data_IF_300204642089
#
_entry.id   IF_300204642089
#
_cell.length_a   1.000
_cell.length_b   1.000
_cell.length_c   1.000
_cell.angle_alpha   90.00
_cell.angle_beta   90.00
_cell.angle_gamma   90.00
#
_symmetry.space_group_name_H-M   'P 1'
#
loop_
_entity.id
_entity.type
_entity.pdbx_description
1 polymer ?
#
# COMPACT_ATOMS: atom_id res chain seq x y z
N UNK A 1 115.04 182.91 -89.23
CA UNK A 1 114.78 181.88 -88.18
C UNK A 1 114.90 181.87 -86.44
N UNK A 2 115.81 182.86 -86.01
CA UNK A 2 115.06 183.35 -84.77
C UNK A 2 114.15 184.22 -84.51
N UNK A 3 113.67 184.85 -85.20
CA UNK A 3 112.29 185.78 -85.19
C UNK A 3 111.12 185.46 -85.10
N UNK A 4 111.17 184.12 -85.60
CA UNK A 4 109.22 183.53 -86.00
C UNK A 4 109.47 182.55 -84.33
N UNK A 5 110.35 182.15 -83.39
CA UNK A 5 110.34 181.47 -81.95
C UNK A 5 109.78 182.84 -81.16
N UNK A 6 110.27 183.90 -81.21
CA UNK A 6 110.05 185.03 -80.66
C UNK A 6 108.61 185.65 -80.83
N UNK A 7 108.09 185.25 -82.01
CA UNK A 7 106.82 185.77 -82.36
C UNK A 7 105.67 184.96 -82.15
N UNK A 8 106.13 183.50 -82.11
CA UNK A 8 105.15 182.27 -81.38
C UNK A 8 105.27 182.32 -80.03
N UNK A 9 105.79 182.61 -78.81
CA UNK A 9 105.31 182.72 -77.54
C UNK A 9 105.18 184.26 -77.38
N UNK A 10 105.27 185.41 -77.70
CA UNK A 10 103.96 186.50 -77.73
C UNK A 10 103.11 186.05 -78.25
N UNK A 11 103.01 184.94 -79.74
CA UNK A 11 101.55 184.37 -79.99
C UNK A 11 100.94 184.13 -79.07
N UNK A 12 101.51 183.37 -78.14
CA UNK A 12 101.01 182.37 -76.99
C UNK A 12 101.00 182.88 -75.49
N UNK A 13 101.30 184.26 -75.58
CA UNK A 13 100.50 184.86 -74.36
C UNK A 13 99.74 185.83 -74.52
N UNK A 14 99.40 186.04 -75.57
CA UNK A 14 98.32 187.12 -75.99
C UNK A 14 97.20 185.98 -76.26
N UNK A 15 97.38 184.65 -76.73
CA UNK A 15 96.48 183.76 -76.85
C UNK A 15 96.00 183.62 -75.27
N UNK A 16 97.19 183.47 -74.03
CA UNK A 16 96.54 182.86 -72.77
C UNK A 16 95.75 183.96 -72.37
N UNK A 17 95.94 185.34 -72.21
CA UNK A 17 95.27 186.61 -72.18
C UNK A 17 93.98 186.49 -72.78
N UNK A 18 93.79 186.77 -73.74
CA UNK A 18 92.64 186.35 -74.83
C UNK A 18 91.78 185.72 -73.90
N UNK A 19 92.51 183.81 -73.87
CA UNK A 19 91.43 182.86 -73.20
C UNK A 19 91.03 183.08 -71.86
N UNK A 20 91.86 183.67 -70.75
CA UNK A 20 91.16 184.29 -70.13
C UNK A 20 89.70 185.08 -69.67
N UNK A 21 90.04 186.18 -70.56
CA UNK A 21 89.18 186.99 -71.21
C UNK A 21 87.89 186.42 -71.36
N UNK A 22 88.28 185.79 -72.42
CA UNK A 22 86.87 184.98 -72.92
C UNK A 22 86.24 183.79 -71.57
N UNK A 23 86.85 183.28 -70.75
CA UNK A 23 86.49 182.28 -69.56
C UNK A 23 85.92 183.25 -68.46
N UNK A 24 86.22 184.58 -68.14
CA UNK A 24 85.49 185.53 -67.37
C UNK A 24 84.44 186.12 -68.45
N UNK A 25 84.37 186.08 -69.28
CA UNK A 25 83.26 186.63 -69.92
C UNK A 25 82.25 185.08 -70.52
N UNK A 26 82.70 183.90 -70.44
CA UNK A 26 81.63 183.07 -70.36
C UNK A 26 81.24 182.67 -69.19
N UNK A 27 81.82 183.08 -67.88
CA UNK A 27 81.14 182.80 -66.40
C UNK A 27 80.69 184.15 -66.36
N UNK A 28 80.55 185.39 -66.43
CA UNK A 28 80.16 186.12 -66.58
C UNK A 28 78.42 185.95 -67.19
N UNK A 29 78.71 185.57 -68.15
CA UNK A 29 77.53 184.88 -69.03
C UNK A 29 76.77 184.35 -68.89
N UNK A 30 77.40 183.16 -68.25
CA UNK A 30 76.50 181.85 -67.19
C UNK A 30 75.43 182.46 -65.97
N UNK A 31 76.65 183.53 -65.89
CA UNK A 31 75.95 183.94 -64.34
C UNK A 31 74.95 184.58 -64.44
N UNK A 32 74.67 185.83 -65.63
CA UNK A 32 73.81 186.70 -65.94
C UNK A 32 72.63 185.52 -66.83
N UNK A 33 72.70 184.51 -67.43
CA UNK A 33 71.89 183.11 -67.42
C UNK A 33 71.28 182.56 -66.34
N UNK A 34 71.76 182.60 -65.34
CA UNK A 34 71.51 181.93 -64.22
C UNK A 34 70.69 182.47 -63.69
N UNK A 35 70.78 184.21 -63.83
CA UNK A 35 69.60 185.01 -62.89
C UNK A 35 68.73 185.22 -63.95
N UNK A 36 69.07 185.21 -65.28
CA UNK A 36 67.70 185.20 -66.27
C UNK A 36 66.80 183.94 -65.92
N UNK A 37 67.46 182.52 -65.96
CA UNK A 37 66.55 181.62 -65.44
C UNK A 37 66.07 181.53 -64.26
N UNK A 38 66.50 181.91 -62.95
CA UNK A 38 65.82 182.09 -61.68
C UNK A 38 64.99 183.15 -61.53
N UNK A 39 64.57 184.01 -62.02
CA UNK A 39 64.13 185.33 -62.39
C UNK A 39 63.34 185.38 -63.91
N UNK A 40 63.13 184.53 -65.03
CA UNK A 40 62.02 184.62 -66.00
C UNK A 40 60.98 183.38 -65.33
N UNK A 41 59.95 183.87 -65.86
CA UNK A 41 58.22 182.86 -65.44
C UNK A 41 58.33 181.79 -66.83
N UNK A 42 58.84 182.37 -68.14
CA UNK A 42 59.01 181.19 -69.47
C UNK A 42 59.43 179.95 -69.13
N UNK A 43 60.87 179.78 -68.16
CA UNK A 43 61.57 179.09 -67.90
C UNK A 43 61.12 178.29 -66.79
N UNK A 44 60.94 178.71 -65.45
CA UNK A 44 59.72 177.59 -64.57
C UNK A 44 58.94 177.27 -65.40
N UNK A 45 57.75 177.97 -65.90
CA UNK A 45 56.70 177.46 -66.95
C UNK A 45 57.50 175.73 -67.42
N UNK A 46 58.48 176.21 -68.19
CA UNK A 46 59.04 175.23 -69.07
C UNK A 46 59.27 174.20 -68.21
N UNK A 47 59.87 174.21 -67.02
CA UNK A 47 60.80 173.25 -66.30
C UNK A 47 59.50 172.31 -65.50
N UNK A 48 58.14 173.18 -65.36
CA UNK A 48 57.47 172.60 -64.74
C UNK A 48 56.58 171.63 -65.46
N UNK A 49 56.67 171.80 -66.98
CA UNK A 49 56.08 171.19 -68.27
C UNK A 49 56.94 170.31 -68.30
N UNK A 50 58.13 170.42 -67.89
CA UNK A 50 59.26 169.35 -68.36
C UNK A 50 59.26 168.34 -67.18
N UNK A 51 59.05 168.88 -66.26
CA UNK A 51 58.44 167.52 -64.69
C UNK A 51 57.51 166.98 -64.99
N UNK A 52 56.25 167.55 -65.67
CA UNK A 52 55.09 167.37 -65.95
C UNK A 52 55.40 165.82 -67.09
N UNK A 53 56.36 166.28 -68.01
CA UNK A 53 56.73 165.27 -69.28
C UNK A 53 57.57 163.85 -68.70
N UNK A 54 58.64 164.29 -67.20
CA UNK A 54 59.65 162.78 -66.37
C UNK A 54 57.52 162.28 -65.68
N UNK A 55 57.36 162.71 -65.21
CA UNK A 55 56.43 161.84 -64.35
C UNK A 55 55.56 161.55 -64.95
N UNK A 56 55.09 161.73 -66.57
CA UNK A 56 54.43 161.13 -67.31
C UNK A 56 54.83 160.35 -67.89
N UNK A 57 55.89 159.97 -68.23
CA UNK A 57 56.79 159.02 -68.78
C UNK A 57 56.88 157.90 -67.40
N UNK A 58 57.32 158.14 -66.40
CA UNK A 58 57.28 157.09 -65.27
C UNK A 58 55.66 156.94 -65.21
N UNK A 59 55.05 157.32 -65.17
CA UNK A 59 53.33 156.82 -65.22
C UNK A 59 53.21 155.81 -66.10
N UNK A 60 53.24 156.24 -67.72
CA UNK A 60 53.21 155.29 -68.73
C UNK A 60 53.87 153.75 -68.56
N UNK A 61 55.33 154.28 -67.89
CA UNK A 61 56.29 153.01 -67.57
C UNK A 61 55.62 151.90 -66.47
N UNK A 62 55.04 152.86 -65.51
CA UNK A 62 54.14 151.54 -64.19
C UNK A 62 52.93 150.99 -65.04
N UNK A 63 51.60 152.02 -65.96
CA UNK A 63 50.80 151.17 -66.59
C UNK A 63 51.42 150.42 -67.65
N UNK A 64 52.49 149.91 -68.48
CA UNK A 64 53.23 149.28 -68.76
C UNK A 64 53.31 147.90 -68.01
N UNK A 65 54.27 147.68 -67.12
CA UNK A 65 54.54 146.96 -65.85
C UNK A 65 53.61 146.49 -65.45
N UNK A 66 52.44 147.33 -64.82
CA UNK A 66 51.36 146.73 -64.16
C UNK A 66 50.30 145.85 -65.70
N UNK A 67 50.55 146.26 -66.93
CA UNK A 67 49.65 145.59 -68.13
C UNK A 67 50.42 144.05 -68.43
N UNK A 68 52.03 144.25 -67.86
CA UNK A 68 52.59 143.45 -68.40
C UNK A 68 52.34 141.97 -67.18
N UNK A 69 52.77 142.35 -66.16
CA UNK A 69 51.98 141.37 -64.86
C UNK A 69 50.60 140.89 -64.63
N UNK A 70 49.53 141.83 -65.51
CA UNK A 70 48.38 140.81 -65.68
C UNK A 70 48.48 139.88 -66.57
N UNK A 71 48.79 140.64 -67.71
CA UNK A 71 48.90 139.75 -69.20
C UNK A 71 49.72 138.25 -68.47
N UNK A 72 51.00 138.35 -68.03
CA UNK A 72 51.69 137.26 -67.30
C UNK A 72 50.87 136.38 -66.40
N UNK A 73 50.29 136.94 -65.33
CA UNK A 73 49.29 136.48 -64.30
C UNK A 73 48.28 135.78 -65.18
N UNK A 74 47.67 136.24 -65.93
CA UNK A 74 46.97 135.58 -67.22
C UNK A 74 46.96 134.53 -67.28
N UNK A 75 47.96 134.68 -68.07
CA UNK A 75 48.84 133.31 -68.64
C UNK A 75 48.88 132.26 -67.41
N UNK A 76 49.45 132.75 -66.24
CA UNK A 76 49.90 131.56 -65.48
C UNK A 76 48.32 130.54 -64.81
N UNK A 77 47.77 131.49 -64.73
CA UNK A 77 46.20 131.13 -64.47
C UNK A 77 45.71 130.08 -65.63
N UNK A 78 45.59 130.44 -67.47
CA UNK A 78 45.23 129.87 -68.09
C UNK A 78 46.18 128.36 -67.95
N UNK A 79 47.53 128.34 -67.70
CA UNK A 79 48.29 127.08 -67.84
C UNK A 79 47.93 126.59 -66.33
N UNK A 80 47.70 126.69 -65.64
CA UNK A 80 46.84 126.11 -64.09
C UNK A 80 45.59 125.64 -64.72
N UNK A 81 44.18 126.43 -65.59
CA UNK A 81 43.31 125.78 -65.87
C UNK A 81 43.10 124.67 -66.39
N UNK A 82 44.54 124.51 -67.62
CA UNK A 82 44.59 123.35 -68.63
C UNK A 82 45.28 122.60 -67.81
N UNK A 83 46.42 122.37 -66.86
CA UNK A 83 46.79 121.57 -66.09
C UNK A 83 45.49 120.66 -65.10
N UNK A 84 44.68 121.74 -64.60
CA UNK A 84 43.43 120.81 -63.87
C UNK A 84 42.90 120.35 -64.55
N UNK A 85 42.29 120.60 -65.81
CA UNK A 85 41.52 120.00 -67.16
C UNK A 85 42.17 118.70 -67.19
N UNK A 86 43.25 118.58 -67.75
CA UNK A 86 44.06 117.52 -68.20
C UNK A 86 44.37 116.28 -66.95
N UNK A 87 44.83 117.07 -65.82
CA UNK A 87 44.30 115.78 -64.35
C UNK A 87 43.06 115.68 -64.30
N UNK A 88 41.71 115.92 -64.64
CA UNK A 88 40.38 115.82 -64.26
C UNK A 88 39.99 114.89 -65.23
N UNK A 89 40.32 114.91 -66.59
CA UNK A 89 40.25 114.12 -67.47
C UNK A 89 40.64 112.52 -67.61
N UNK A 90 42.28 112.82 -66.73
CA UNK A 90 42.73 111.50 -66.53
C UNK A 90 42.37 110.76 -65.40
N UNK A 91 42.24 111.43 -64.36
CA UNK A 91 41.04 110.85 -62.95
C UNK A 91 39.66 110.09 -63.82
N UNK A 92 38.89 110.87 -64.55
CA UNK A 92 37.51 110.22 -65.37
C UNK A 92 37.87 108.78 -66.04
N UNK A 93 39.23 108.98 -66.51
CA UNK A 93 39.56 107.85 -67.66
C UNK A 93 40.16 106.49 -66.54
N UNK A 94 40.99 107.04 -65.53
CA UNK A 94 41.01 105.82 -64.64
C UNK A 94 39.85 105.47 -63.92
N UNK A 95 38.63 106.25 -63.50
CA UNK A 95 37.71 105.88 -62.98
C UNK A 95 36.86 105.10 -63.20
N UNK A 96 36.74 105.18 -64.76
CA UNK A 96 36.44 104.43 -65.73
C UNK A 96 36.80 103.15 -66.27
N UNK A 97 37.75 103.10 -65.87
CA UNK A 97 38.84 101.78 -66.42
C UNK A 97 38.76 101.03 -65.20
N UNK A 98 38.33 101.42 -63.82
CA UNK A 98 38.30 100.69 -62.85
C UNK A 98 36.95 100.55 -62.37
N UNK A 99 35.68 101.17 -63.13
CA UNK A 99 34.61 100.39 -63.01
C UNK A 99 34.30 99.15 -64.06
N UNK A 100 35.00 99.72 -65.74
CA UNK A 100 34.92 98.77 -66.30
C UNK A 100 35.84 97.14 -65.90
N UNK A 101 36.80 97.39 -64.69
CA UNK A 101 37.31 96.13 -64.40
C UNK A 101 36.10 95.75 -63.62
N UNK A 102 35.43 96.27 -62.47
CA UNK A 102 34.67 96.16 -61.37
C UNK A 102 33.78 95.36 -62.11
N UNK A 103 33.00 95.81 -63.46
CA UNK A 103 32.02 94.99 -64.12
C UNK A 103 32.16 93.98 -64.94
N UNK A 104 33.74 93.87 -65.22
CA UNK A 104 33.94 92.62 -66.13
C UNK A 104 34.36 91.73 -64.63
N UNK A 105 34.69 91.69 -63.69
CA UNK A 105 35.29 90.75 -62.25
C UNK A 105 33.62 90.82 -62.17
N UNK A 106 32.69 91.22 -62.27
CA UNK A 106 31.17 90.50 -61.73
C UNK A 106 30.64 90.05 -62.98
N UNK A 107 30.51 90.21 -64.03
CA UNK A 107 30.33 89.33 -65.40
C UNK A 107 31.19 87.96 -65.15
N UNK A 108 31.93 88.12 -64.43
CA UNK A 108 32.99 86.97 -64.52
C UNK A 108 32.57 86.03 -63.86
N UNK A 109 32.23 86.36 -62.50
CA UNK A 109 31.38 86.00 -60.56
C UNK A 109 30.23 85.04 -61.41
N UNK A 110 29.23 86.42 -61.95
CA UNK A 110 28.28 85.57 -62.46
C UNK A 110 28.34 84.67 -63.44
N UNK A 111 29.02 84.65 -64.55
CA UNK A 111 29.48 83.29 -64.96
C UNK A 111 30.09 82.14 -64.28
N UNK A 112 30.78 81.96 -63.32
CA UNK A 112 31.21 81.51 -62.63
C UNK A 112 29.66 80.49 -61.54
N UNK A 113 28.96 81.26 -61.54
CA UNK A 113 27.35 80.93 -60.18
C UNK A 113 26.69 80.53 -61.32
N UNK A 114 26.62 81.10 -62.38
CA UNK A 114 25.53 80.10 -63.67
C UNK A 114 26.59 79.01 -63.92
N UNK A 115 27.76 78.68 -64.16
CA UNK A 115 28.12 77.12 -64.29
C UNK A 115 27.98 76.44 -63.17
N UNK A 116 28.25 76.77 -61.68
CA UNK A 116 28.16 76.21 -60.42
C UNK A 116 26.49 75.27 -60.57
N UNK A 117 25.61 76.42 -60.77
CA UNK A 117 24.22 75.97 -60.84
C UNK A 117 23.90 75.00 -62.12
N UNK A 118 24.46 74.99 -62.85
CA UNK A 118 24.73 74.34 -63.85
C UNK A 118 24.71 72.86 -63.81
N UNK A 119 26.43 73.22 -63.16
CA UNK A 119 26.64 71.81 -62.90
C UNK A 119 25.75 71.12 -61.59
N UNK A 120 24.64 71.94 -60.64
CA UNK A 120 23.74 71.47 -59.81
C UNK A 120 23.12 70.41 -60.46
N UNK A 121 22.27 71.22 -61.23
CA UNK A 121 21.51 70.70 -62.40
C UNK A 121 21.92 69.37 -62.98
N UNK A 122 22.67 69.43 -63.22
CA UNK A 122 23.32 68.06 -64.11
C UNK A 122 23.39 67.03 -62.87
N UNK A 123 23.95 67.29 -61.89
CA UNK A 123 24.07 65.87 -61.23
C UNK A 123 23.07 65.71 -60.12
N UNK A 124 21.75 66.89 -60.18
CA UNK A 124 20.54 66.14 -59.67
C UNK A 124 19.89 65.32 -60.94
N UNK A 125 20.01 65.57 -62.23
CA UNK A 125 19.78 65.31 -63.51
C UNK A 125 20.57 63.12 -63.22
N UNK A 126 21.53 63.08 -63.12
CA UNK A 126 22.28 61.98 -63.18
C UNK A 126 22.15 61.41 -61.50
N UNK A 127 21.50 62.04 -60.77
CA UNK A 127 21.12 60.99 -59.33
C UNK A 127 19.69 60.44 -59.66
N UNK A 128 18.64 61.29 -60.50
CA UNK A 128 17.45 60.58 -60.87
C UNK A 128 17.46 59.58 -61.46
N UNK A 129 18.01 59.64 -62.78
CA UNK A 129 18.10 58.76 -63.55
C UNK A 129 19.32 57.65 -63.20
N UNK A 130 20.13 57.38 -61.70
CA UNK A 130 20.28 56.22 -61.34
C UNK A 130 19.59 55.89 -60.11
N UNK A 131 18.86 56.63 -59.54
CA UNK A 131 17.18 56.25 -59.12
C UNK A 131 16.33 55.66 -59.50
N UNK A 132 16.23 55.89 -60.86
CA UNK A 132 15.67 55.63 -61.92
C UNK A 132 15.99 53.72 -62.29
N UNK A 133 16.95 53.50 -62.15
CA UNK A 133 18.08 52.42 -62.61
C UNK A 133 17.99 51.71 -61.33
N UNK A 134 17.86 52.30 -60.55
CA UNK A 134 17.76 51.51 -59.14
C UNK A 134 16.34 51.22 -58.45
N UNK A 135 15.47 51.77 -59.19
CA UNK A 135 13.86 51.54 -59.10
C UNK A 135 13.57 50.34 -59.83
N UNK A 136 14.13 50.44 -61.06
CA UNK A 136 13.43 49.41 -62.07
C UNK A 136 14.15 47.94 -61.32
N UNK A 137 15.47 47.93 -60.87
CA UNK A 137 16.52 47.24 -60.63
C UNK A 137 15.41 46.24 -59.12
N UNK A 138 15.50 47.36 -58.49
CA UNK A 138 14.06 46.62 -57.38
C UNK A 138 13.34 46.23 -57.73
N UNK A 139 12.14 46.91 -58.54
CA UNK A 139 10.84 46.42 -58.97
C UNK A 139 11.40 45.13 -59.74
N UNK A 140 12.84 44.85 -60.40
CA UNK A 140 12.80 43.19 -61.21
C UNK A 140 12.89 42.14 -59.74
N UNK A 141 13.74 42.63 -59.11
CA UNK A 141 13.93 41.70 -57.58
C UNK A 141 12.99 41.34 -56.97
N UNK A 142 12.00 42.24 -56.68
CA UNK A 142 10.55 42.16 -56.17
C UNK A 142 9.75 41.18 -57.04
N UNK A 143 9.66 41.58 -58.72
CA UNK A 143 9.35 40.12 -59.32
C UNK A 143 9.91 39.04 -59.36
N UNK A 144 11.13 38.68 -59.52
CA UNK A 144 11.52 37.51 -59.26
C UNK A 144 11.42 36.65 -57.78
N UNK A 145 11.12 37.46 -56.99
CA UNK A 145 10.91 37.06 -55.58
C UNK A 145 9.30 36.22 -55.76
N UNK A 146 8.12 37.23 -56.21
CA UNK A 146 7.03 36.79 -56.26
C UNK A 146 6.69 35.94 -57.33
N UNK A 147 7.85 35.87 -58.41
CA UNK A 147 7.59 34.47 -59.05
C UNK A 147 8.50 33.45 -58.26
N UNK A 148 9.34 33.33 -57.59
CA UNK A 148 10.25 32.11 -56.47
C UNK A 148 8.78 31.05 -55.77
N UNK A 149 8.30 32.22 -55.00
CA UNK A 149 7.41 32.00 -54.00
C UNK A 149 6.02 31.65 -54.53
N UNK A 150 5.83 31.87 -55.61
CA UNK A 150 4.41 31.29 -56.67
C UNK A 150 5.48 30.09 -56.95
N UNK A 151 6.22 29.75 -57.33
CA UNK A 151 6.61 28.10 -57.93
C UNK A 151 6.82 27.40 -56.78
N UNK A 152 7.48 27.91 -55.47
CA UNK A 152 7.44 27.33 -54.32
C UNK A 152 5.99 27.08 -54.03
N UNK A 153 4.92 27.42 -53.20
CA UNK A 153 4.03 27.25 -53.56
C UNK A 153 3.24 26.18 -54.33
N UNK A 154 3.56 25.74 -55.83
CA UNK A 154 3.12 25.15 -57.12
C UNK A 154 3.65 23.92 -56.12
N UNK A 155 4.96 23.71 -56.31
CA UNK A 155 5.62 22.71 -55.72
C UNK A 155 5.69 22.40 -54.76
N UNK A 156 5.16 23.01 -53.50
CA UNK A 156 4.62 22.49 -52.15
C UNK A 156 2.83 21.61 -52.36
N UNK A 157 1.93 22.46 -53.33
CA UNK A 157 1.05 21.80 -53.82
C UNK A 157 1.16 20.56 -53.77
N UNK A 158 2.05 20.13 -55.15
CA UNK A 158 2.19 19.31 -56.01
C UNK A 158 2.83 18.33 -55.11
N UNK A 159 3.66 17.98 -54.07
CA UNK A 159 4.21 17.56 -52.91
C UNK A 159 3.05 17.15 -52.27
N UNK A 160 2.66 17.68 -51.55
CA UNK A 160 0.89 17.18 -50.57
C UNK A 160 -0.07 16.60 -51.64
N UNK A 161 -0.28 16.59 -52.97
CA UNK A 161 -0.53 15.87 -54.02
C UNK A 161 0.14 14.33 -53.99
N UNK A 162 1.17 14.66 -54.35
CA UNK A 162 1.76 12.98 -54.85
C UNK A 162 1.67 12.22 -53.40
N UNK A 163 2.16 12.59 -52.03
CA UNK A 163 2.14 12.28 -51.15
C UNK A 163 0.53 12.10 -50.30
N UNK A 164 -0.59 12.24 -50.46
CA UNK A 164 -2.29 12.34 -50.28
C UNK A 164 -2.38 11.45 -51.35
N UNK A 165 -1.74 11.07 -52.15
CA UNK A 165 -2.51 10.32 -53.36
C UNK A 165 -1.52 8.76 -53.20
N UNK A 166 -0.71 8.58 -52.64
CA UNK A 166 0.31 7.50 -51.77
C UNK A 166 -0.54 7.27 -50.64
N UNK A 167 -0.63 8.25 -50.16
CA UNK A 167 -1.53 7.75 -48.76
C UNK A 167 -2.68 6.73 -49.11
N UNK A 168 -3.57 7.52 -50.01
CA UNK A 168 -5.21 6.76 -50.80
C UNK A 168 -4.31 5.05 -50.67
N UNK A 169 -3.24 4.92 -52.00
CA UNK A 169 -3.08 4.10 -52.03
C UNK A 169 -2.77 2.87 -51.48
N UNK A 170 -1.92 3.27 -49.96
CA UNK A 170 -1.55 2.71 -48.97
C UNK A 170 -2.56 2.25 -48.21
N UNK A 171 -4.17 2.60 -47.92
CA UNK A 171 -4.98 2.57 -47.02
C UNK A 171 -5.82 1.83 -48.52
N UNK A 172 -6.10 1.95 -48.98
CA UNK A 172 -6.34 1.04 -50.27
C UNK A 172 -5.90 -0.30 -50.03
N UNK A 173 -4.77 -0.33 -50.51
CA UNK A 173 -3.64 -1.38 -49.99
C UNK A 173 -3.64 -2.42 -49.46
N UNK A 174 -3.87 -1.55 -47.81
CA UNK A 174 -4.29 -2.05 -46.03
C UNK A 174 -5.33 -2.95 -46.32
N UNK A 175 -6.58 -2.45 -46.62
CA UNK A 175 -7.61 -2.79 -46.69
C UNK A 175 -7.86 -4.00 -47.39
N UNK A 176 -7.52 -3.60 -48.72
CA UNK A 176 -7.57 -5.30 -49.38
C UNK A 176 -6.81 -6.33 -48.52
N UNK A 177 -5.65 -6.08 -48.42
CA UNK A 177 -4.76 -6.73 -47.44
C UNK A 177 -5.92 -7.20 -46.07
N UNK A 178 -6.37 -6.64 -45.46
CA UNK A 178 -7.28 -6.79 -44.25
C UNK A 178 -8.35 -7.72 -44.84
N UNK A 179 -8.96 -7.39 -46.00
CA UNK A 179 -9.97 -8.40 -46.87
C UNK A 179 -9.60 -9.77 -46.62
N UNK A 180 -8.40 -9.98 -47.37
CA UNK A 180 -7.73 -11.07 -47.93
C UNK A 180 -7.29 -11.90 -46.32
N UNK A 181 -6.86 -11.05 -45.74
CA UNK A 181 -6.52 -11.88 -44.16
C UNK A 181 -7.82 -12.24 -43.50
N UNK A 182 -8.86 -11.46 -43.50
CA UNK A 182 -10.48 -12.01 -43.11
C UNK A 182 -11.34 -12.87 -43.62
N UNK A 183 -10.65 -13.09 -45.30
CA UNK A 183 -11.19 -14.27 -45.89
C UNK A 183 -10.52 -15.46 -45.65
N UNK A 184 -9.56 -15.37 -45.55
CA UNK A 184 -8.00 -16.68 -44.92
C UNK A 184 -8.78 -16.92 -43.55
N UNK A 185 -8.99 -16.01 -43.01
CA UNK A 185 -9.57 -16.62 -41.17
C UNK A 185 -10.51 -17.28 -41.27
N UNK A 186 -11.63 -16.55 -42.19
CA UNK A 186 -13.22 -17.49 -42.45
C UNK A 186 -13.31 -18.51 -42.90
N UNK A 187 -12.18 -18.81 -43.78
CA UNK A 187 -11.83 -20.51 -44.62
C UNK A 187 -10.98 -21.51 -43.32
N UNK A 188 -10.07 -20.85 -42.30
CA UNK A 188 -9.33 -21.68 -41.44
C UNK A 188 -10.78 -21.70 -40.60
N UNK A 189 -11.41 -20.95 -40.01
CA UNK A 189 -12.62 -20.76 -39.11
C UNK A 189 -13.66 -21.76 -39.57
N UNK A 190 -14.49 -22.06 -40.46
CA UNK A 190 -14.76 -22.92 -41.35
C UNK A 190 -14.31 -24.59 -41.03
N UNK A 191 -13.13 -24.61 -41.90
CA UNK A 191 -12.29 -26.10 -41.45
C UNK A 191 -11.93 -26.81 -39.70
N UNK A 192 -12.50 -25.35 -38.96
CA UNK A 192 -12.39 -26.06 -37.65
C UNK A 192 -13.21 -26.07 -37.02
N UNK A 193 -14.96 -25.53 -37.79
CA UNK A 193 -15.87 -25.81 -37.91
C UNK A 193 -16.28 -27.53 -38.14
N UNK A 194 -15.70 -27.33 -39.35
CA UNK A 194 -15.87 -28.90 -39.89
C UNK A 194 -15.28 -30.15 -39.29
N UNK A 195 -14.37 -30.08 -38.78
CA UNK A 195 -13.30 -30.64 -37.81
C UNK A 195 -13.89 -30.73 -36.42
N UNK A 196 -14.28 -29.92 -35.60
CA UNK A 196 -15.49 -30.11 -34.92
C UNK A 196 -16.14 -30.57 -34.67
N UNK A 197 -17.13 -30.12 -35.82
CA UNK A 197 -18.34 -31.58 -36.08
C UNK A 197 -17.97 -33.28 -36.16
N UNK A 198 -17.10 -33.57 -36.84
CA UNK A 198 -16.35 -34.70 -37.19
C UNK A 198 -15.75 -35.59 -35.58
N UNK A 199 -15.03 -34.66 -34.87
CA UNK A 199 -15.11 -34.96 -33.82
C UNK A 199 -16.15 -34.99 -32.55
N UNK A 200 -17.26 -33.85 -33.27
CA UNK A 200 -18.61 -34.48 -32.11
C UNK A 200 -19.57 -35.84 -32.52
N UNK A 201 -19.04 -36.01 -33.96
CA UNK A 201 -20.12 -36.99 -34.53
C UNK A 201 -19.46 -38.50 -34.00
N UNK A 202 -18.19 -38.32 -34.13
CA UNK A 202 -17.21 -39.37 -33.28
C UNK A 202 -17.29 -39.59 -31.96
N UNK A 203 -17.39 -38.94 -31.12
CA UNK A 203 -17.71 -38.68 -29.48
C UNK A 203 -18.86 -39.14 -29.43
N UNK A 204 -20.03 -38.99 -30.40
CA UNK A 204 -21.77 -39.35 -30.26
C UNK A 204 -21.61 -40.79 -30.54
N UNK A 205 -21.15 -40.88 -31.61
CA UNK A 205 -21.23 -42.24 -31.57
C UNK A 205 -20.83 -43.49 -30.97
N UNK A 206 -19.34 -42.74 -30.11
CA UNK A 206 -18.44 -43.75 -29.28
C UNK A 206 -19.76 -43.80 -27.88
N UNK A 207 -19.84 -42.36 -27.80
CA UNK A 207 -20.97 -42.61 -26.56
C UNK A 207 -22.42 -43.32 -26.84
N UNK A 208 -22.85 -43.23 -28.51
CA UNK A 208 -23.97 -44.61 -28.29
C UNK A 208 -23.38 -45.50 -28.36
N UNK A 209 -22.47 -46.23 -28.70
CA UNK A 209 -22.46 -47.38 -28.78
C UNK A 209 -21.93 -47.75 -26.84
N UNK A 210 -21.41 -46.90 -26.21
CA UNK A 210 -21.48 -47.17 -24.78
C UNK A 210 -22.95 -47.67 -24.47
N UNK A 211 -23.52 -46.40 -24.26
CA UNK A 211 -24.68 -46.70 -24.14
C UNK A 211 -25.71 -48.25 -24.20
N UNK A 212 -25.17 -48.79 -25.71
CA UNK A 212 -26.25 -49.36 -26.12
C UNK A 212 -25.48 -50.88 -25.38
N UNK A 213 -24.48 -50.87 -25.14
CA UNK A 213 -23.39 -51.85 -24.35
C UNK A 213 -23.77 -51.38 -22.54
N UNK A 214 -23.88 -50.57 -22.29
CA UNK A 214 -24.39 -50.54 -20.48
C UNK A 214 -25.67 -50.72 -20.64
N UNK A 215 -27.01 -50.34 -21.91
CA UNK A 215 -28.04 -50.90 -21.86
C UNK A 215 -28.03 -52.87 -21.62
N UNK A 216 -27.44 -53.60 -22.54
CA UNK A 216 -27.18 -54.20 -22.56
C UNK A 216 -26.97 -55.68 -21.25
N UNK A 217 -25.72 -54.60 -20.84
CA UNK A 217 -25.67 -55.28 -19.60
C UNK A 217 -25.96 -55.27 -18.65
N UNK A 218 -27.29 -53.58 -18.54
CA UNK A 218 -27.98 -54.21 -17.47
C UNK A 218 -29.50 -54.58 -17.60
N UNK A 219 -29.99 -55.47 -19.10
CA UNK A 219 -30.82 -56.57 -19.15
C UNK A 219 -30.04 -57.48 -18.29
N UNK A 220 -28.92 -57.96 -18.75
CA UNK A 220 -28.48 -58.92 -18.08
C UNK A 220 -28.46 -59.17 -16.64
N UNK A 221 -27.67 -58.46 -16.42
CA UNK A 221 -27.99 -57.28 -14.35
C UNK A 221 -29.16 -57.92 -13.98
N UNK A 222 -30.20 -57.55 -14.37
CA UNK A 222 -31.37 -57.83 -14.32
C UNK A 222 -31.99 -58.67 -14.50
N UNK A 223 -31.69 -59.79 -15.18
CA UNK A 223 -31.95 -60.95 -15.32
C UNK A 223 -30.68 -62.25 -14.31
N UNK A 224 -29.95 -61.47 -14.54
CA UNK A 224 -29.34 -62.62 -13.20
C UNK A 224 -30.13 -62.12 -11.52
N UNK A 225 -30.15 -60.67 -11.48
CA UNK A 225 -31.04 -60.34 -10.10
C UNK A 225 -32.49 -61.39 -9.97
N UNK A 226 -32.98 -61.50 -11.24
CA UNK A 226 -34.17 -61.80 -10.93
C UNK A 226 -34.12 -63.51 -10.42
N UNK A 227 -32.70 -64.02 -11.37
CA UNK A 227 -32.51 -65.53 -10.74
C UNK A 227 -32.34 -65.74 -9.68
N UNK A 228 -31.42 -64.95 -9.14
CA UNK A 228 -31.03 -64.84 -7.98
C UNK A 228 -32.00 -65.17 -6.50
N UNK A 229 -32.89 -64.13 -7.21
CA UNK A 229 -33.86 -63.56 -6.40
C UNK A 229 -35.25 -64.81 -6.14
N UNK A 230 -35.05 -65.43 -7.29
CA UNK A 230 -35.76 -66.63 -7.34
C UNK A 230 -35.41 -67.79 -6.76
N UNK A 231 -33.86 -67.96 -6.90
CA UNK A 231 -32.92 -68.93 -5.86
C UNK A 231 -33.27 -68.92 -4.43
N UNK A 232 -33.09 -67.68 -4.28
CA UNK A 232 -32.98 -67.18 -2.54
C UNK A 232 -34.38 -67.75 -2.11
N UNK A 233 -35.35 -67.11 -2.94
CA UNK A 233 -37.54 -67.97 -2.47
C UNK A 233 -37.38 -69.61 -2.81
N UNK A 234 -36.71 -70.13 -3.61
CA UNK A 234 -36.81 -71.67 -3.19
C UNK A 234 -35.80 -72.17 -2.15
N UNK A 235 -34.76 -71.45 -1.49
CA UNK A 235 -34.11 -71.47 -0.68
C UNK A 235 -34.85 -71.49 0.91
N UNK A 236 -35.75 -70.73 0.64
CA UNK A 236 -36.47 -69.63 2.01
C UNK A 236 -37.47 -70.97 1.97
N UNK A 237 -38.34 -71.31 0.85
CA UNK A 237 -39.31 -71.88 0.97
C UNK A 237 -38.90 -73.82 1.10
N UNK A 238 -37.97 -73.97 0.64
CA UNK A 238 -37.07 -75.62 1.30
C UNK A 238 -36.40 -75.28 3.08
N UNK A 239 -36.57 -74.37 2.86
CA UNK A 239 -36.07 -74.21 4.67
C UNK A 239 -37.01 -74.10 5.42
N UNK A 240 -38.12 -73.45 4.54
CA UNK A 240 -39.61 -73.34 5.34
C UNK A 240 -40.33 -75.15 5.69
N UNK A 241 -40.45 -75.56 4.50
CA UNK A 241 -40.57 -76.75 4.90
C UNK A 241 -39.64 -77.85 5.46
N UNK A 242 -38.39 -77.62 5.61
CA UNK A 242 -37.48 -78.09 6.43
C UNK A 242 -37.95 -78.02 8.35
N UNK A 243 -38.32 -76.83 7.98
CA UNK A 243 -38.67 -76.47 9.38
C UNK A 243 -40.12 -77.11 9.77
N UNK A 244 -40.99 -77.27 9.12
CA UNK A 244 -42.08 -77.32 9.08
C UNK A 244 -42.28 -79.17 9.16
N UNK A 245 -41.49 -79.75 8.54
CA UNK A 245 -41.04 -81.50 9.08
C UNK A 245 -40.18 -81.68 10.34
N UNK A 246 -39.20 -80.82 10.81
CA UNK A 246 -39.20 -80.99 11.78
C UNK A 246 -39.62 -81.00 13.36
N UNK A 247 -40.84 -79.72 13.46
CA UNK A 247 -41.39 -79.66 13.97
C UNK A 247 -43.02 -81.02 13.85
N UNK A 248 -43.18 -81.17 12.33
CA UNK A 248 -43.79 -82.99 12.81
C UNK A 248 -43.21 -83.86 13.39
N UNK A 249 -42.08 -84.09 13.09
CA UNK A 249 -41.17 -85.23 13.60
C UNK A 249 -41.32 -85.11 15.45
N UNK A 250 -40.99 -84.10 15.76
CA UNK A 250 -40.99 -83.72 17.20
C UNK A 250 -42.22 -84.17 17.46
N UNK A 251 -43.53 -83.65 17.31
CA UNK A 251 -45.05 -84.13 17.89
C UNK A 251 -45.32 -85.53 17.40
N UNK A 252 -44.69 -85.97 16.44
CA UNK A 252 -44.50 -87.29 16.20
C UNK A 252 -44.18 -88.26 17.90
N UNK A 253 -42.63 -87.49 17.65
CA UNK A 253 -42.14 -88.40 18.93
C UNK A 253 -42.67 -88.20 20.41
N UNK A 254 -43.42 -86.95 20.43
CA UNK A 254 -44.46 -86.89 21.67
C UNK A 254 -45.31 -87.59 21.57
N UNK A 255 -45.89 -87.50 20.70
CA UNK A 255 -47.29 -88.50 20.32
C UNK A 255 -46.89 -90.19 21.07
N UNK A 256 -45.65 -90.79 19.95
CA UNK A 256 -44.73 -92.52 20.51
C UNK A 256 -44.82 -92.24 22.02
N UNK A 257 -44.29 -90.80 22.53
CA UNK A 257 -44.00 -91.24 24.02
C UNK A 257 -45.13 -91.37 24.69
N UNK A 258 -46.14 -90.83 24.66
CA UNK A 258 -47.97 -90.59 25.25
C UNK A 258 -48.08 -92.15 24.75
N UNK A 259 -48.11 -92.60 23.82
CA UNK A 259 -48.66 -93.95 23.46
C UNK A 259 -47.97 -95.09 24.43
N UNK A 260 -46.15 -95.20 24.32
CA UNK A 260 -45.29 -95.66 25.51
C UNK A 260 -45.98 -95.50 26.66
N UNK A 261 -46.15 -94.30 26.95
CA UNK A 261 -46.25 -94.03 28.46
C UNK A 261 -47.57 -94.91 28.86
N UNK A 262 -48.86 -94.58 27.87
CA UNK A 262 -50.16 -95.17 28.04
C UNK A 262 -50.02 -96.45 28.30
N UNK A 263 -48.93 -97.69 26.95
CA UNK A 263 -48.74 -98.85 27.36
C UNK A 263 -48.30 -99.12 28.26
N UNK A 264 -47.48 -98.32 28.94
CA UNK A 264 -46.41 -98.63 30.22
C UNK A 264 -47.28 -99.02 31.52
N UNK A 265 -48.70 -97.69 31.31
CA UNK A 265 -49.54 -97.56 32.81
C UNK A 265 -50.31 -98.93 32.12
N UNK A 266 -50.86 -99.15 30.93
CA UNK A 266 -51.79 -100.25 31.26
C UNK A 266 -51.04 -101.67 31.55
N UNK A 267 -49.91 -101.78 30.92
CA UNK A 267 -48.89 -102.94 31.30
C UNK A 267 -48.82 -103.36 32.73
N UNK A 268 -48.56 -101.76 33.50
CA UNK A 268 -48.67 -102.29 35.23
C UNK A 268 -49.94 -102.40 35.89
N UNK A 269 -51.18 -101.85 35.20
CA UNK A 269 -52.07 -102.04 35.35
C UNK A 269 -52.66 -103.76 35.66
N UNK A 270 -52.75 -104.16 34.26
CA UNK A 270 -52.59 -105.37 34.06
C UNK A 270 -51.93 -106.53 34.88
N UNK A 271 -50.16 -106.04 34.88
CA UNK A 271 -49.42 -106.96 36.07
C UNK A 271 -50.19 -106.77 37.60
N UNK A 272 -50.83 -105.68 38.16
CA UNK A 272 -51.42 -105.29 39.31
C UNK A 272 -52.28 -106.41 39.70
N UNK A 273 -53.40 -106.67 38.40
CA UNK A 273 -54.37 -107.34 38.66
C UNK A 273 -53.65 -109.03 38.77
N UNK A 274 -53.20 -109.20 37.27
CA UNK A 274 -52.53 -110.42 37.22
C UNK A 274 -52.16 -110.80 38.91
N UNK A 275 -51.40 -110.00 39.77
CA UNK A 275 -50.78 -110.17 40.98
C UNK A 275 -51.98 -110.57 42.07
N UNK A 276 -53.16 -109.58 41.87
CA UNK A 276 -53.77 -109.19 42.83
C UNK A 276 -55.09 -110.85 42.58
N UNK A 277 -55.21 -111.40 41.23
CA UNK A 277 -55.40 -112.82 40.82
C UNK A 277 -54.86 -113.99 41.38
N UNK A 278 -53.19 -114.23 41.40
CA UNK A 278 -52.47 -114.63 41.93
C UNK A 278 -52.42 -114.77 43.50
N UNK A 279 -52.91 -113.41 44.30
CA UNK A 279 -52.26 -113.23 45.59
C UNK A 279 -54.07 -114.11 45.97
N UNK A 280 -54.97 -114.16 45.29
CA UNK A 280 -56.13 -114.62 45.80
C UNK A 280 -56.36 -116.07 45.64
N UNK A 281 -55.73 -116.86 44.33
CA UNK A 281 -55.88 -117.94 44.27
C UNK A 281 -54.74 -118.59 45.17
N UNK A 282 -53.71 -117.84 45.69
CA UNK A 282 -52.80 -118.38 46.71
C UNK A 282 -53.12 -118.94 47.85
N UNK A 283 -54.31 -117.81 48.42
CA UNK A 283 -55.36 -117.48 49.57
C UNK A 283 -56.25 -118.61 49.49
N UNK A 284 -57.15 -118.83 48.28
CA UNK A 284 -57.75 -119.57 48.24
C UNK A 284 -57.18 -121.22 48.19
N UNK A 285 -55.82 -121.35 48.02
CA UNK A 285 -54.89 -122.59 48.04
C UNK A 285 -55.17 -123.14 49.59
N UNK A 286 -54.59 -121.83 50.27
CA UNK A 286 -53.88 -122.39 51.85
C UNK A 286 -55.32 -122.21 52.70
N UNK A 287 -56.41 -122.20 51.75
CA UNK A 287 -57.53 -122.12 53.11
C UNK A 287 -57.68 -123.70 52.71
N UNK A 288 -57.72 -124.47 51.21
CA UNK A 288 -58.27 -125.81 50.97
C UNK A 288 -57.19 -126.34 51.83
N UNK A 289 -55.76 -126.03 51.86
CA UNK A 289 -54.91 -127.26 52.65
C UNK A 289 -55.06 -127.14 54.45
N UNK A 290 -55.44 -125.97 54.79
CA UNK A 290 -55.95 -125.58 55.82
C UNK A 290 -56.90 -127.00 56.57
N UNK A 291 -58.25 -126.59 56.04
CA UNK A 291 -59.41 -127.34 55.85
C UNK A 291 -59.34 -128.68 55.44
N UNK A 292 -58.07 -129.44 54.44
CA UNK A 292 -57.65 -130.73 54.49
C UNK A 292 -56.93 -131.27 55.80
N UNK A 293 -56.28 -130.46 56.63
CA UNK A 293 -55.09 -130.75 57.63
C UNK A 293 -56.38 -130.39 59.26
N UNK A 294 -56.85 -129.63 59.55
CA UNK A 294 -58.16 -129.54 60.20
C UNK A 294 -58.73 -130.76 60.16
N UNK A 295 -59.27 -131.70 58.78
CA UNK A 295 -60.34 -133.07 59.09
C UNK A 295 -59.09 -134.14 59.54
N UNK A 296 -57.48 -134.38 59.12
CA UNK A 296 -56.84 -135.13 59.29
C UNK A 296 -56.58 -134.67 60.98
N UNK A 297 -56.47 -133.63 61.34
CA UNK A 297 -56.19 -133.93 63.29
C UNK A 297 -57.34 -134.14 63.73
N UNK A 298 -58.70 -133.93 63.12
CA UNK A 298 -59.98 -134.25 63.78
C UNK A 298 -59.65 -135.96 64.00
N UNK A 299 -59.90 -136.51 62.60
CA UNK A 299 -59.36 -138.18 63.35
C UNK A 299 -58.19 -139.16 63.87
N UNK A 300 -57.10 -138.39 64.00
CA UNK A 300 -56.30 -138.51 64.95
C UNK A 300 -56.14 -137.97 66.11
N UNK A 301 -57.24 -137.34 66.19
CA UNK A 301 -57.53 -136.89 67.65
C UNK A 301 -58.61 -137.98 68.22
N UNK A 302 -59.11 -138.26 67.59
CA UNK A 302 -60.38 -139.37 68.16
C UNK A 302 -59.65 -140.62 68.69
N UNK A 303 -58.90 -141.23 68.12
CA UNK A 303 -57.81 -142.41 68.11
C UNK A 303 -57.27 -142.44 69.27
N UNK A 304 -56.54 -141.39 69.92
CA UNK A 304 -55.62 -140.84 70.61
C UNK A 304 -56.83 -141.17 72.04
N UNK A 305 -58.13 -140.49 71.93
CA UNK A 305 -58.85 -140.77 73.53
C UNK A 305 -59.09 -141.85 73.93
N UNK A 306 -59.06 -143.16 72.72
CA UNK A 306 -59.47 -144.25 73.22
C UNK A 306 -58.21 -145.45 73.75
N UNK A 307 -57.02 -144.62 73.48
CA UNK A 307 -55.59 -145.40 73.67
C UNK A 307 -55.45 -144.56 75.18
N UNK A 308 -55.63 -143.61 75.88
CA UNK A 308 -55.34 -142.97 77.39
C UNK A 308 -56.31 -143.46 78.39
N UNK A 309 -57.15 -144.00 77.72
CA UNK A 309 -58.35 -144.08 79.46
C UNK A 309 -58.33 -145.98 79.67
N UNK A 310 -57.10 -146.27 78.86
CA UNK A 310 -56.29 -147.79 79.41
C UNK A 310 -54.91 -147.93 80.18
N UNK A 311 -54.15 -146.20 80.01
CA UNK A 311 -53.22 -145.72 80.77
C UNK A 311 -52.93 -144.96 81.98
N UNK A 312 -54.03 -145.12 82.42
CA UNK A 312 -54.23 -143.74 83.38
C UNK A 312 -54.56 -144.37 85.23
N UNK A 313 -54.12 -145.44 85.54
CA UNK A 313 -53.92 -146.37 86.93
C UNK A 313 -52.60 -146.62 87.33
N UNK A 314 -51.70 -146.22 86.47
CA UNK A 314 -50.04 -147.01 86.78
C UNK A 314 -49.43 -145.57 87.32
N UNK A 315 -49.41 -144.21 87.12
CA UNK A 315 -48.30 -143.47 87.56
C UNK A 315 -48.17 -142.24 88.45
N UNK A 316 -49.38 -142.81 89.53
CA UNK A 316 -48.90 -141.88 90.55
C UNK A 316 -48.13 -141.59 92.03
N UNK A 317 -47.07 -143.08 91.48
CA UNK A 317 -46.04 -143.31 92.64
C UNK A 317 -44.59 -142.51 92.43
N UNK A 318 -44.51 -142.06 91.65
CA UNK A 318 -43.26 -141.59 91.08
C UNK A 318 -43.18 -139.63 91.32
N UNK A 319 -44.38 -139.03 92.01
CA UNK A 319 -44.59 -138.12 92.28
C UNK A 319 -44.01 -137.19 93.33
N UNK A 320 -44.32 -138.57 94.41
CA UNK A 320 -43.83 -137.99 95.77
C UNK A 320 -42.30 -137.87 96.32
N UNK A 321 -41.44 -138.65 95.41
CA UNK A 321 -39.91 -138.28 96.16
C UNK A 321 -39.34 -137.01 95.76
N UNK A 322 -39.70 -135.85 94.65
CA UNK A 322 -38.83 -134.85 94.20
C UNK A 322 -39.50 -133.55 95.06
N UNK A 323 -40.22 -133.59 95.76
CA UNK A 323 -41.33 -132.45 96.29
C UNK A 323 -40.35 -132.09 97.21
N UNK A 324 -39.67 -132.89 98.16
CA UNK A 324 -39.15 -132.72 99.36
C UNK A 324 -37.39 -131.76 99.28
N UNK A 325 -36.98 -131.92 98.21
CA UNK A 325 -35.80 -131.23 98.07
C UNK A 325 -35.66 -129.56 98.12
N UNK A 326 -36.75 -129.39 96.73
CA UNK A 326 -36.41 -128.13 96.21
C UNK A 326 -37.35 -127.02 97.29
N UNK A 327 -37.69 -127.59 98.34
CA UNK A 327 -38.57 -126.53 99.60
C UNK A 327 -37.29 -125.94 100.28
N UNK A 328 -36.00 -126.39 100.13
CA UNK A 328 -34.54 -125.98 101.37
C UNK A 328 -34.11 -125.18 100.79
N UNK A 329 -33.80 -124.75 99.23
CA UNK A 329 -33.32 -123.81 98.27
C UNK A 329 -33.77 -122.33 97.94
N UNK A 330 -35.19 -122.40 98.26
CA UNK A 330 -35.82 -121.40 98.21
C UNK A 330 -36.32 -120.13 99.47
N UNK A 331 -35.63 -121.00 100.39
CA UNK A 331 -36.27 -119.59 101.64
C UNK A 331 -34.82 -119.16 101.73
N UNK A 332 -33.66 -119.40 101.22
CA UNK A 332 -32.60 -118.33 101.57
C UNK A 332 -32.51 -117.35 100.27
N UNK A 333 -33.05 -117.23 99.08
CA UNK A 333 -32.93 -115.89 98.22
C UNK A 333 -34.12 -115.27 98.38
N UNK A 334 -35.03 -115.46 99.33
CA UNK A 334 -36.18 -114.43 99.77
C UNK A 334 -35.57 -113.25 101.00
N UNK A 335 -34.91 -113.96 101.87
CA UNK A 335 -34.05 -112.82 102.88
C UNK A 335 -32.92 -111.90 102.44
N UNK A 336 -32.11 -112.29 101.60
CA UNK A 336 -31.58 -111.08 101.10
C UNK A 336 -31.69 -109.77 100.31
N UNK A 337 -32.76 -110.32 99.40
CA UNK A 337 -33.82 -109.86 98.76
C UNK A 337 -34.90 -108.47 99.29
N UNK A 338 -34.88 -108.60 100.86
CA UNK A 338 -35.38 -107.45 101.30
C UNK A 338 -34.29 -105.97 101.89
N UNK A 339 -33.28 -106.39 102.39
CA UNK A 339 -31.98 -105.93 102.46
C UNK A 339 -31.72 -104.54 101.85
N UNK A 340 -32.02 -104.70 100.70
CA UNK A 340 -31.48 -103.86 99.50
C UNK A 340 -32.19 -102.88 99.09
N UNK A 341 -33.62 -103.25 98.94
CA UNK A 341 -34.73 -102.29 98.75
C UNK A 341 -34.40 -100.88 99.51
N UNK A 342 -34.51 -101.33 100.66
CA UNK A 342 -34.70 -100.42 101.70
C UNK A 342 -32.98 -99.50 101.64
N UNK A 343 -32.27 -99.94 101.03
CA UNK A 343 -30.74 -99.15 100.88
C UNK A 343 -31.15 -98.39 99.96
N UNK A 344 -31.67 -98.67 98.97
CA UNK A 344 -31.47 -98.00 97.43
C UNK A 344 -32.85 -96.56 97.79
N UNK A 345 -33.25 -96.44 98.47
CA UNK A 345 -34.51 -95.61 98.93
C UNK A 345 -33.68 -94.15 99.22
N UNK A 346 -32.88 -94.95 100.63
CA UNK A 346 -32.27 -93.71 100.85
C UNK A 346 -30.96 -93.38 100.05
N UNK A 347 -30.08 -93.66 99.80
CA UNK A 347 -29.37 -93.45 98.66
C UNK A 347 -29.48 -92.41 97.36
N UNK A 348 -31.02 -92.39 96.65
CA UNK A 348 -31.38 -91.52 95.81
C UNK A 348 -32.31 -90.30 96.53
N UNK A 349 -32.35 -90.56 97.20
CA UNK A 349 -32.67 -89.27 98.66
C UNK A 349 -31.33 -87.67 98.57
N UNK A 350 -30.18 -88.76 98.89
CA UNK A 350 -28.90 -88.56 99.23
C UNK A 350 -28.28 -87.81 97.71
N UNK A 351 -28.31 -88.83 96.74
CA UNK A 351 -27.99 -88.27 95.49
C UNK A 351 -28.43 -87.08 94.89
N UNK A 352 -29.69 -86.32 95.00
CA UNK A 352 -30.51 -85.25 94.62
C UNK A 352 -29.74 -84.41 95.59
N UNK A 353 -29.41 -84.96 96.74
CA UNK A 353 -28.54 -83.46 97.51
C UNK A 353 -27.35 -82.70 96.82
N UNK A 354 -26.76 -84.24 96.22
CA UNK A 354 -25.20 -84.29 96.28
C UNK A 354 -25.17 -83.06 94.80
N UNK A 355 -26.24 -83.79 93.49
CA UNK A 355 -26.22 -82.78 92.41
C UNK A 355 -26.45 -81.18 92.29
N UNK A 356 -27.56 -81.46 93.85
CA UNK A 356 -28.09 -79.41 94.27
C UNK A 356 -26.32 -78.84 94.75
N UNK A 357 -25.49 -79.32 95.27
CA UNK A 357 -23.78 -79.77 96.07
C UNK A 357 -22.64 -79.43 94.88
N UNK A 358 -23.11 -80.25 93.67
CA UNK A 358 -22.15 -80.11 92.19
C UNK A 358 -22.57 -78.83 91.71
N UNK A 359 -23.55 -78.73 91.53
CA UNK A 359 -23.54 -77.42 90.98
C UNK A 359 -23.44 -75.92 91.65
N UNK A 360 -23.21 -76.11 93.26
CA UNK A 360 -22.87 -75.25 93.88
C UNK A 360 -21.55 -75.58 94.16
N UNK A 361 -20.87 -75.89 94.30
CA UNK A 361 -19.26 -76.64 93.97
C UNK A 361 -18.70 -76.23 92.51
N UNK A 362 -19.22 -76.15 91.37
CA UNK A 362 -19.00 -75.42 89.97
C UNK A 362 -19.38 -73.71 89.86
N UNK A 363 -20.35 -73.35 90.77
CA UNK A 363 -19.95 -71.79 91.10
C UNK A 363 -19.13 -71.09 92.10
N UNK A 364 -18.97 -71.98 92.70
CA UNK A 364 -17.27 -71.69 93.54
C UNK A 364 -16.34 -71.62 92.78
N UNK A 365 -15.75 -72.36 92.39
CA UNK A 365 -14.67 -72.41 91.29
C UNK A 365 -15.05 -71.37 90.26
N UNK A 366 -15.95 -71.20 89.87
CA UNK A 366 -16.00 -69.95 89.06
C UNK A 366 -15.94 -68.47 89.71
N UNK A 367 -16.09 -68.69 91.13
CA UNK A 367 -16.31 -67.18 91.63
C UNK A 367 -15.00 -66.96 92.35
N UNK A 368 -13.81 -68.07 92.62
CA UNK A 368 -12.63 -68.51 92.46
C UNK A 368 -11.32 -68.18 91.54
N UNK A 369 -11.94 -68.71 90.12
CA UNK A 369 -11.03 -68.30 88.90
C UNK A 369 -11.44 -66.31 88.74
N UNK A 370 -12.52 -66.02 88.81
CA UNK A 370 -12.80 -64.27 88.94
C UNK A 370 -12.27 -63.67 89.65
N UNK A 371 -11.62 -64.20 91.23
CA UNK A 371 -11.07 -63.04 92.64
C UNK A 371 -9.62 -63.46 91.77
N UNK A 372 -9.15 -64.17 91.43
CA UNK A 372 -7.90 -64.48 90.65
C UNK A 372 -7.01 -63.45 90.04
N UNK A 373 -8.21 -64.01 88.40
CA UNK A 373 -8.28 -62.69 87.39
C UNK A 373 -8.56 -61.02 87.90
N UNK A 374 -8.92 -61.16 88.72
CA UNK A 374 -9.40 -59.80 89.72
C UNK A 374 -8.17 -59.11 90.25
N UNK A 375 -7.61 -60.04 91.05
CA UNK A 375 -5.77 -59.57 91.50
C UNK A 375 -5.07 -59.89 90.51
N UNK A 376 -4.79 -60.21 89.25
CA UNK A 376 -3.82 -59.98 88.28
C UNK A 376 -3.55 -59.01 87.91
N UNK A 377 -4.89 -58.28 87.57
CA UNK A 377 -5.39 -57.52 86.61
C UNK A 377 -5.69 -56.42 86.96
N UNK A 378 -5.97 -56.41 88.64
CA UNK A 378 -6.41 -54.70 89.34
C UNK A 378 -5.72 -53.88 89.67
N UNK A 379 -4.02 -54.46 89.95
CA UNK A 379 -2.98 -53.65 89.82
C UNK A 379 -2.53 -52.65 88.85
N UNK A 380 -2.69 -53.09 87.65
CA UNK A 380 -2.42 -52.31 86.38
C UNK A 380 -3.54 -51.80 85.66
N UNK A 381 -4.82 -51.75 86.33
CA UNK A 381 -5.97 -51.60 85.27
C UNK A 381 -6.32 -50.21 86.45
N UNK A 382 -6.28 -49.54 87.66
CA UNK A 382 -6.02 -48.24 88.85
C UNK A 382 -6.94 -47.36 87.10
N UNK A 383 -7.85 -46.79 87.67
CA UNK A 383 -8.25 -45.60 86.75
C UNK A 383 -9.29 -46.39 85.42
N UNK A 384 -9.06 -47.14 84.41
CA UNK A 384 -9.95 -47.87 83.05
C UNK A 384 -10.85 -48.79 83.65
N UNK A 385 -10.82 -49.16 85.04
CA UNK A 385 -12.15 -50.25 85.00
C UNK A 385 -14.13 -49.31 84.78
N UNK A 386 -14.42 -50.06 84.10
CA UNK A 386 -15.76 -49.99 83.76
C UNK A 386 -16.98 -50.37 84.92
N UNK A 387 -17.93 -49.53 84.73
CA UNK A 387 -18.83 -49.68 86.12
C UNK A 387 -19.50 -51.20 86.33
N UNK A 388 -19.49 -51.99 87.41
CA UNK A 388 -20.33 -53.31 87.49
C UNK A 388 -19.18 -54.69 87.27
N UNK A 389 -17.85 -54.09 87.54
CA UNK A 389 -17.07 -55.55 87.96
C UNK A 389 -16.73 -55.94 89.29
N UNK A 390 -16.95 -54.89 89.69
CA UNK A 390 -16.80 -54.91 91.43
C UNK A 390 -18.67 -54.89 92.17
N UNK A 391 -18.80 -56.33 92.30
CA UNK A 391 -20.15 -56.53 92.44
C UNK A 391 -20.33 -56.66 94.07
N UNK A 392 -19.37 -56.61 95.13
CA UNK A 392 -20.24 -55.99 96.69
C UNK A 392 -18.86 -55.30 97.15
N UNK A 393 -19.00 -55.37 98.27
CA UNK A 393 -18.25 -55.13 99.50
C UNK A 393 -16.85 -55.95 99.85
N UNK A 394 -16.90 -57.34 99.36
CA UNK A 394 -16.30 -57.99 99.58
C UNK A 394 -14.95 -58.04 98.71
N UNK A 395 -15.30 -57.74 97.65
CA UNK A 395 -14.18 -57.57 96.25
C UNK A 395 -13.48 -56.34 96.57
N UNK A 396 -13.85 -55.63 97.19
CA UNK A 396 -12.99 -54.57 97.58
C UNK A 396 -11.73 -54.85 98.96
N UNK A 397 -12.66 -55.48 99.58
CA UNK A 397 -11.20 -55.84 101.05
C UNK A 397 -10.08 -56.58 100.48
N UNK A 398 -10.51 -57.61 99.05
CA UNK A 398 -9.50 -58.41 98.71
C UNK A 398 -8.12 -57.71 97.71
N UNK A 399 -8.51 -56.19 97.83
CA UNK A 399 -7.65 -55.18 96.56
C UNK A 399 -6.67 -54.54 97.16
N UNK A 400 -6.73 -54.26 98.54
CA UNK A 400 -5.77 -53.76 99.38
C UNK A 400 -6.30 -52.31 99.62
N UNK A 401 -5.75 -51.84 100.43
CA UNK A 401 -6.04 -50.47 101.07
C UNK A 401 -5.48 -49.44 100.28
N UNK A 402 -5.18 -49.57 99.26
CA UNK A 402 -4.82 -48.31 97.88
C UNK A 402 -6.36 -48.63 97.03
N UNK A 403 -6.94 -49.71 96.98
CA UNK A 403 -8.29 -49.78 96.02
C UNK A 403 -9.21 -48.82 96.87
N UNK A 404 -9.50 -49.18 98.06
CA UNK A 404 -10.41 -48.77 99.05
C UNK A 404 -10.60 -47.09 98.85
N UNK A 405 -9.76 -46.61 99.26
CA UNK A 405 -9.69 -45.12 99.17
C UNK A 405 -10.20 -44.41 97.55
N UNK A 406 -9.49 -44.99 97.01
CA UNK A 406 -10.05 -44.23 95.60
C UNK A 406 -11.98 -44.56 95.36
N UNK A 407 -12.52 -45.77 95.44
CA UNK A 407 -14.04 -46.11 95.54
C UNK A 407 -14.68 -46.01 96.16
N UNK A 408 -14.35 -45.93 97.01
CA UNK A 408 -15.11 -45.32 98.75
C UNK A 408 -15.80 -43.68 99.10
N UNK A 409 -14.93 -42.71 98.49
CA UNK A 409 -15.06 -41.21 98.91
C UNK A 409 -16.13 -40.68 97.30
N UNK A 410 -16.87 -42.06 97.07
CA UNK A 410 -18.43 -40.89 96.06
C UNK A 410 -19.50 -42.02 96.18
N UNK A 411 -19.94 -42.60 97.11
CA UNK A 411 -21.03 -43.43 97.28
C UNK A 411 -21.92 -42.53 98.07
N UNK A 412 -22.50 -41.39 97.95
CA UNK A 412 -23.84 -40.60 98.27
C UNK A 412 -24.80 -40.03 97.38
N UNK A 413 -25.51 -40.68 96.97
CA UNK A 413 -26.77 -40.35 96.76
C UNK A 413 -27.52 -41.86 97.03
N UNK A 414 -28.72 -41.36 97.40
CA UNK A 414 -29.77 -42.66 98.14
C UNK A 414 -30.82 -43.38 97.06
N UNK A 415 -30.65 -44.85 97.69
CA UNK A 415 -32.07 -45.36 97.84
C UNK A 415 -33.25 -44.89 96.83
N UNK A 416 -34.08 -45.77 95.79
CA UNK A 416 -34.09 -47.13 96.36
C UNK A 416 -33.89 -47.53 93.84
#
# INVERSE_FOLDING_TARGET
MRHQLQQQEQQAESLAKELKRRNDEVFRDEKLRQQIRQNSLEIRELEEKLKLGYLNKVRAAQIAEKLANKSDSQKADDMLVQEMRDNLKRAEEEDQMKEEQRVLEKRRYQEQLDQQMEEQKEKKRLMYEEFLKEKLMIDEIVHKIHEEDQKERECELEKKRVTQAYIEEYLQSREAWKAEEKQKMEEENQRIMEFSRLVDDRENRFLQEKAERDAVQARIYQALSEKITEREQSEKELERIRLELHFEEQEEKTRQNEKAALEKKLRQRLELQKMNEEQLSMKALKKMTEDEEERMFHDEMMAKFAEDDRLEQMNAQKRRMKIQEHKRAIERLIAEKREKIAREKEEDEMEQKMLQEMENERQKIIEEERQKLLQEHASKLLGYLPKGVIKGPKDLENLGAYFQEAYSKRSEDPLE
#
